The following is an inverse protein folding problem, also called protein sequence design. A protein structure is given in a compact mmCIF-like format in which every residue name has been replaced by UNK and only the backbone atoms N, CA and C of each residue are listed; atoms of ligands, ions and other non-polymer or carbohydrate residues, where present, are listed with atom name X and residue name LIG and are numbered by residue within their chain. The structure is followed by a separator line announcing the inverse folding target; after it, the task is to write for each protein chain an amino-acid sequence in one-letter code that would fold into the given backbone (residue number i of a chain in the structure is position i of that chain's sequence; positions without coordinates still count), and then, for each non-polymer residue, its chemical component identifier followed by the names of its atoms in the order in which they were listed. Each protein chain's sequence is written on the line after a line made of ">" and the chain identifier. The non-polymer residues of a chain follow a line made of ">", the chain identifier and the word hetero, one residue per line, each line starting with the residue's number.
data_IF_037274532589
#
_entry.id   IF_037274532589
#
_cell.length_a   1.000
_cell.length_b   1.000
_cell.length_c   1.000
_cell.angle_alpha   90.00
_cell.angle_beta   90.00
_cell.angle_gamma   90.00
#
_symmetry.space_group_name_H-M   'P 1'
#
loop_
_entity.id
_entity.type
_entity.pdbx_description
1 polymer ?
#
# COMPACT_ATOMS: atom_id res chain seq x y z
N UNK A 1 -6.61 -4.42 6.69
CA UNK A 1 -6.76 -3.08 6.38
C UNK A 1 -6.43 -2.80 5.24
N UNK A 2 -7.75 -1.97 4.75
CA UNK A 2 -8.15 -1.82 3.13
C UNK A 2 -7.23 -0.48 2.88
N UNK A 3 -5.97 -0.88 2.09
CA UNK A 3 -5.33 0.25 0.99
C UNK A 3 -5.87 0.84 0.00
N UNK A 4 -6.92 1.54 -0.26
CA UNK A 4 -7.18 2.40 -1.78
C UNK A 4 -6.44 3.61 -2.44
N UNK A 5 -6.05 3.16 -3.66
CA UNK A 5 -5.47 4.19 -4.64
C UNK A 5 -6.06 4.49 -5.75
N UNK A 6 -6.05 5.68 -6.49
CA UNK A 6 -6.28 5.77 -7.88
C UNK A 6 -5.63 6.38 -8.60
N UNK A 7 -5.64 6.38 -10.00
CA UNK A 7 -4.61 7.47 -10.68
C UNK A 7 -3.27 6.93 -11.86
N UNK A 8 -3.11 5.33 -10.70
CA UNK A 8 -2.06 4.13 -11.52
C UNK A 8 -2.88 4.05 -12.94
N UNK A 9 -1.91 3.85 -13.98
CA UNK A 9 -2.13 3.53 -15.37
C UNK A 9 -1.89 2.54 -15.99
N UNK A 10 -0.95 1.81 -14.63
CA UNK A 10 -0.36 -0.04 -15.24
C UNK A 10 -1.17 -0.66 -15.04
N UNK A 11 -1.21 -1.84 -15.59
CA UNK A 11 -1.88 -3.44 -15.27
C UNK A 11 -2.31 -3.66 -13.68
N UNK A 12 -0.88 -3.62 -13.08
CA UNK A 12 -0.35 -4.04 -12.06
C UNK A 12 0.50 -3.12 -10.84
N UNK A 13 0.41 -2.86 -9.59
CA UNK A 13 0.74 -2.09 -9.11
C UNK A 13 2.10 -3.10 -8.16
N UNK A 14 3.04 -2.16 -7.55
CA UNK A 14 3.56 -2.73 -6.53
C UNK A 14 3.44 -2.07 -5.33
N UNK A 15 2.92 -2.93 -4.36
CA UNK A 15 2.54 -2.23 -3.07
C UNK A 15 3.81 -2.29 -2.19
N UNK A 16 4.87 -1.21 -2.24
CA UNK A 16 6.05 -0.45 -0.96
C UNK A 16 5.03 -0.20 0.37
N UNK A 17 5.38 -0.90 1.60
CA UNK A 17 5.63 -0.87 3.17
C UNK A 17 6.61 -0.59 3.46
N UNK A 18 7.07 0.76 3.97
CA UNK A 18 8.34 1.42 4.72
C UNK A 18 9.29 1.12 3.69
N UNK A 19 9.46 1.14 2.62
CA UNK A 19 10.54 1.48 1.42
C UNK A 19 10.54 -0.31 0.56
N UNK A 20 10.17 -1.43 1.51
CA UNK A 20 10.07 -2.57 0.90
C UNK A 20 8.72 -2.77 -0.29
N UNK A 21 9.00 -3.58 -0.98
CA UNK A 21 7.76 -4.29 -1.17
C UNK A 21 7.00 -5.24 -0.88
N UNK A 22 5.98 -5.25 -0.13
CA UNK A 22 5.06 -6.27 0.47
C UNK A 22 4.33 -7.14 -0.50
N UNK A 23 3.77 -6.41 -1.91
CA UNK A 23 2.81 -7.18 -2.70
C UNK A 23 3.21 -6.89 -3.65
N UNK A 24 2.43 -7.21 -4.79
CA UNK A 24 2.19 -7.02 -6.34
C UNK A 24 1.10 -7.34 -6.79
N UNK A 25 -0.14 -6.43 -7.21
CA UNK A 25 -1.12 -6.63 -7.49
C UNK A 25 -1.90 -6.10 -8.52
N UNK A 26 -2.94 -6.21 -9.01
CA UNK A 26 -3.60 -5.62 -10.22
C UNK A 26 -3.61 -4.64 -9.56
N UNK A 27 -4.34 -3.31 -10.86
CA UNK A 27 -4.68 -2.36 -10.28
C UNK A 27 -6.05 -1.89 -10.25
N UNK A 28 -6.53 -2.88 -9.46
CA UNK A 28 -7.68 -2.70 -9.01
C UNK A 28 -8.33 -1.34 -7.74
N UNK A 29 -7.15 -0.47 -7.68
CA UNK A 29 -7.87 0.68 -6.67
C UNK A 29 -7.94 -0.48 -5.56
N UNK A 30 -7.50 -1.45 -5.25
CA UNK A 30 -7.20 -1.84 -3.63
C UNK A 30 -6.53 -3.31 -3.48
N UNK A 31 -6.04 -3.35 -2.52
CA UNK A 31 -5.44 -3.74 -1.76
C UNK A 31 -5.87 -3.94 -0.21
N UNK A 32 -5.64 -4.95 0.35
CA UNK A 32 -6.20 -5.86 1.79
C UNK A 32 -5.01 -6.26 2.31
N UNK A 33 -3.92 -5.23 3.17
CA UNK A 33 -3.13 -5.87 4.20
C UNK A 33 -3.51 -6.66 4.76
N UNK A 34 -3.51 -7.97 4.90
CA UNK A 34 -4.11 -9.08 5.88
C UNK A 34 -2.46 -8.92 6.85
N UNK A 35 -1.74 -7.87 7.25
CA UNK A 35 -0.76 -8.50 8.11
C UNK A 35 -0.63 -9.10 8.93
N UNK A 36 -1.96 -9.41 9.80
CA UNK A 36 -2.43 -10.11 11.21
C UNK A 36 -1.84 -9.28 12.89
N UNK A 37 -1.57 -8.01 12.47
CA UNK A 37 -1.02 -7.53 13.33
C UNK A 37 -1.72 -6.64 14.58
N UNK A 38 -1.96 -6.88 15.35
CA UNK A 38 -3.18 -7.14 16.47
C UNK A 38 -2.17 -5.46 17.62
N UNK A 39 -2.20 -4.88 17.13
CA UNK A 39 -0.97 -3.95 17.61
C UNK A 39 -0.80 -2.52 17.26
N UNK A 40 -0.18 -1.13 18.03
CA UNK A 40 0.23 -0.30 17.57
C UNK A 40 1.16 -0.59 16.46
N UNK A 41 0.84 -0.13 15.33
CA UNK A 41 1.88 -0.10 14.19
C UNK A 41 1.97 1.21 13.34
N UNK A 42 2.70 2.08 12.78
CA UNK A 42 2.45 2.82 12.19
C UNK A 42 3.50 2.10 10.25
N UNK A 43 2.86 2.07 9.50
CA UNK A 43 3.93 1.74 8.14
C UNK A 43 3.08 2.99 7.67
N UNK A 44 4.46 3.49 6.45
CA UNK A 44 4.14 3.96 5.00
C UNK A 44 4.03 3.43 3.85
N UNK A 45 2.74 3.56 3.20
CA UNK A 45 2.63 2.65 2.24
C UNK A 45 2.98 3.40 0.75
N UNK A 46 3.30 3.07 -0.09
CA UNK A 46 3.44 3.72 -1.33
C UNK A 46 3.12 2.60 -3.01
N UNK A 47 2.31 3.51 -3.35
CA UNK A 47 2.22 2.59 -4.52
C UNK A 47 2.71 2.66 -5.89
N UNK A 48 3.83 1.99 -6.65
CA UNK A 48 4.38 1.85 -7.69
C UNK A 48 3.63 1.25 -8.96
N UNK A 49 3.39 1.69 -10.11
CA UNK A 49 3.13 1.01 -11.18
C UNK A 49 4.66 0.27 -11.32
N UNK A 50 3.64 -1.02 -11.42
CA UNK A 50 4.91 -2.58 -11.86
C UNK A 50 5.41 -1.91 -13.41
N UNK A 51 6.74 -2.07 -12.81
CA UNK A 51 8.04 -2.10 -14.39
C UNK A 51 8.19 -0.62 -14.85
N UNK A 52 7.41 0.55 -14.07
CA UNK A 52 8.34 1.70 -14.10
C UNK A 52 8.50 2.54 -13.03
N UNK A 53 8.85 3.58 -13.00
CA UNK A 53 9.37 4.25 -11.99
C UNK A 53 8.32 5.26 -11.11
N UNK A 54 7.29 5.33 -11.99
CA UNK A 54 6.07 6.21 -11.49
C UNK A 54 5.09 5.61 -9.80
N UNK A 55 5.59 6.59 -9.00
CA UNK A 55 4.81 6.17 -8.08
C UNK A 55 3.94 7.30 -7.14
N UNK A 56 2.93 6.59 -6.60
CA UNK A 56 2.23 7.90 -5.49
C UNK A 56 2.61 8.46 -4.64
N UNK A 57 2.13 9.18 -3.87
CA UNK A 57 2.61 9.99 -2.62
C UNK A 57 2.60 8.76 -1.30
N UNK A 58 3.59 9.06 -0.45
CA UNK A 58 3.73 8.46 0.86
C UNK A 58 2.40 8.63 1.17
N UNK A 59 1.26 7.57 1.79
CA UNK A 59 0.42 7.12 2.62
C UNK A 59 0.94 6.67 4.34
N UNK A 60 0.94 7.43 4.97
CA UNK A 60 1.47 6.87 6.74
C UNK A 60 0.23 6.59 7.29
N UNK A 61 -0.05 5.29 7.39
CA UNK A 61 -1.20 4.39 7.79
C UNK A 61 -0.94 4.48 9.55
N UNK A 62 -1.29 4.67 10.25
CA UNK A 62 -1.08 4.87 11.99
C UNK A 62 -2.36 3.95 12.52
N UNK A 63 -1.98 2.47 12.72
CA UNK A 63 -2.62 1.67 13.46
C UNK A 63 -2.43 1.95 15.02
N UNK A 64 -3.65 2.47 15.77
CA UNK A 64 -3.40 2.61 17.17
C UNK A 64 -4.68 2.02 17.84
N UNK A 65 -4.44 1.42 18.98
CA UNK A 65 -5.65 1.27 19.66
C UNK A 65 -7.15 2.38 19.21
N UNK A 66 -7.82 2.21 18.74
CA UNK A 66 -9.44 3.05 18.23
C UNK A 66 -10.24 2.55 19.58
N UNK A 67 -10.73 3.68 20.28
CA UNK A 67 -11.32 3.78 21.15
C UNK A 67 -12.70 3.62 20.87
#
# INVERSE_FOLDING_TARGET
>A
MDLTWSGANSTNVDIYRNGVVVATTANDGAYTDSTGQHGRATYTYRVCEAGTATCSNDATVRFGPGH
#
